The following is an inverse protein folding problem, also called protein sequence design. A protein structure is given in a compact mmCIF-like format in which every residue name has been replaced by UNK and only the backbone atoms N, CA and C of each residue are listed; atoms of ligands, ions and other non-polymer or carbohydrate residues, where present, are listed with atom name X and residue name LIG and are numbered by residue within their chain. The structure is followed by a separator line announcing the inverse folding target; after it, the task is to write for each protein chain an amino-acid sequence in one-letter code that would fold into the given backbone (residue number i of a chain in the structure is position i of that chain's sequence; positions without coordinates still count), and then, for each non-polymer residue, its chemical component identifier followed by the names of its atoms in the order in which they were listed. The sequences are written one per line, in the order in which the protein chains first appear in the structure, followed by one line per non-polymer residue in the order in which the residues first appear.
data_IF_442248408945
#
_entry.id   IF_442248408945
#
_cell.length_a   1.000
_cell.length_b   1.000
_cell.length_c   1.000
_cell.angle_alpha   90.00
_cell.angle_beta   90.00
_cell.angle_gamma   90.00
#
_symmetry.space_group_name_H-M   'P 1'
#
loop_
_entity.id
_entity.type
_entity.pdbx_description
1 polymer ?
#
# COMPACT_ATOMS: atom_id res chain seq x y z
N UNK A 1 -1.50 23.11 11.72
CA UNK A 1 -1.02 23.66 10.62
C UNK A 1 0.00 22.49 10.24
N UNK A 2 0.48 21.66 10.71
CA UNK A 2 1.38 20.10 10.19
C UNK A 2 0.64 19.61 9.01
N UNK A 3 -1.34 19.38 9.03
CA UNK A 3 -2.01 18.85 8.42
C UNK A 3 -2.18 19.13 7.21
N UNK A 4 -2.58 20.36 7.27
CA UNK A 4 -3.25 21.58 6.16
C UNK A 4 -1.56 21.39 5.06
N UNK A 5 -0.73 20.50 5.06
CA UNK A 5 0.58 20.54 4.08
C UNK A 5 0.71 19.01 3.48
N UNK A 6 -0.11 17.77 4.41
CA UNK A 6 -0.22 16.74 3.36
C UNK A 6 -1.25 16.28 2.49
N UNK A 7 -2.39 17.32 2.93
CA UNK A 7 -3.47 17.56 2.21
C UNK A 7 -3.18 17.97 0.87
N UNK A 8 -1.57 18.65 0.54
CA UNK A 8 -1.11 19.39 -0.52
C UNK A 8 -0.26 18.57 -1.23
N UNK A 9 -0.05 17.41 -0.49
CA UNK A 9 0.40 15.98 -0.99
C UNK A 9 0.03 15.10 -2.03
N UNK A 10 -1.46 15.01 -1.49
CA UNK A 10 -2.25 13.74 -1.52
C UNK A 10 -2.96 13.89 -2.46
N UNK A 11 -3.52 15.37 -2.85
CA UNK A 11 -4.40 15.45 -4.26
C UNK A 11 -5.64 15.58 -3.88
N UNK A 12 -5.89 15.09 -2.69
CA UNK A 12 -7.31 15.23 -2.08
C UNK A 12 -8.29 16.34 -1.53
N UNK A 13 -9.03 16.87 -2.63
CA UNK A 13 -10.22 17.98 -1.93
C UNK A 13 -10.83 17.69 -0.68
N UNK A 14 -11.06 16.47 -0.13
CA UNK A 14 -11.70 15.96 0.40
C UNK A 14 -11.17 15.35 2.23
N UNK A 15 -9.74 15.37 2.47
CA UNK A 15 -8.90 14.99 3.36
C UNK A 15 -9.04 16.11 4.23
N UNK A 16 -9.90 16.47 5.63
CA UNK A 16 -9.90 16.98 6.50
C UNK A 16 -8.82 16.50 7.34
N UNK A 17 -7.70 16.70 7.29
CA UNK A 17 -6.87 16.40 8.35
C UNK A 17 -7.02 17.61 9.56
N UNK A 18 -7.64 17.39 10.90
CA UNK A 18 -7.89 18.62 11.40
C UNK A 18 -7.01 17.76 12.94
N UNK A 19 -7.65 18.77 13.94
CA UNK A 19 -6.91 18.50 15.39
C UNK A 19 -7.25 17.22 16.07
N UNK A 20 -7.84 16.69 15.32
CA UNK A 20 -8.34 15.13 15.74
C UNK A 20 -7.80 14.16 14.77
N UNK A 21 -6.73 14.29 14.22
CA UNK A 21 -6.10 13.63 13.34
C UNK A 21 -4.13 13.40 14.07
N UNK A 22 -4.11 12.48 13.72
CA UNK A 22 -2.41 11.97 14.87
C UNK A 22 -1.83 11.30 13.55
N UNK A 23 -0.41 12.21 13.29
CA UNK A 23 0.66 11.77 13.03
C UNK A 23 1.43 10.31 13.48
N UNK A 24 1.74 9.36 12.49
CA UNK A 24 2.17 8.03 13.28
C UNK A 24 3.35 7.94 12.50
N UNK A 25 4.56 7.93 12.95
CA UNK A 25 5.53 7.01 12.04
C UNK A 25 5.88 5.63 12.46
N UNK A 26 5.81 4.77 11.42
CA UNK A 26 6.10 3.10 11.52
C UNK A 26 5.05 2.56 12.20
N UNK A 27 3.93 3.24 11.28
CA UNK A 27 2.60 2.24 12.25
C UNK A 27 2.66 0.92 11.72
N UNK A 28 1.82 0.06 12.54
CA UNK A 28 1.61 -0.77 12.83
C UNK A 28 0.34 -1.32 13.14
N UNK A 29 -0.38 -2.64 12.50
CA UNK A 29 -1.52 -3.05 13.26
C UNK A 29 -1.65 -5.15 12.98
N UNK A 30 -2.38 -5.50 13.73
CA UNK A 30 -2.29 -7.13 13.88
C UNK A 30 -4.27 -7.28 13.60
N UNK A 31 -4.54 -6.62 13.97
CA UNK A 31 -6.24 -6.89 14.22
C UNK A 31 -6.86 -6.93 13.24
N UNK A 32 -6.58 -6.18 12.22
CA UNK A 32 -7.40 -5.95 11.06
C UNK A 32 -7.73 -6.70 10.00
N UNK A 33 -6.25 -7.44 9.47
CA UNK A 33 -6.41 -8.67 8.59
C UNK A 33 -5.91 -9.90 9.31
N UNK A 34 -6.10 -9.79 10.70
CA UNK A 34 -5.84 -11.31 11.45
C UNK A 34 -4.83 -11.57 11.54
N UNK A 35 -3.57 -10.80 11.49
CA UNK A 35 -2.65 -11.00 11.57
C UNK A 35 -1.69 -11.54 12.66
N UNK A 36 -2.40 -12.29 13.60
CA UNK A 36 -1.74 -12.28 15.23
C UNK A 36 -0.33 -12.91 15.35
N UNK A 37 -0.14 -14.00 14.26
CA UNK A 37 0.99 -14.43 14.24
C UNK A 37 1.69 -13.74 13.02
N UNK A 38 3.30 -13.84 13.21
CA UNK A 38 4.08 -13.55 12.52
C UNK A 38 3.60 -11.79 12.05
N UNK A 39 4.40 -11.54 10.44
CA UNK A 39 4.73 -9.83 10.98
C UNK A 39 3.42 -9.39 10.76
N UNK A 40 2.63 -7.96 11.29
CA UNK A 40 2.27 -7.33 11.05
C UNK A 40 2.13 -6.58 9.84
N UNK A 41 1.13 -5.54 9.20
CA UNK A 41 0.94 -4.99 8.07
C UNK A 41 1.17 -3.79 9.24
N UNK A 42 2.60 -3.16 8.21
CA UNK A 42 3.37 -2.08 8.42
C UNK A 42 3.25 -0.81 7.43
N UNK A 43 3.04 -0.01 7.67
CA UNK A 43 3.30 1.45 7.14
C UNK A 43 4.49 2.93 7.68
N UNK A 44 5.25 3.26 6.35
CA UNK A 44 6.40 4.25 7.03
C UNK A 44 5.20 5.51 7.78
N UNK A 45 4.20 5.44 7.42
CA UNK A 45 3.36 6.77 8.28
C UNK A 45 1.87 6.22 8.18
N UNK A 46 1.28 6.84 8.90
CA UNK A 46 0.01 6.97 9.00
C UNK A 46 -0.70 8.33 9.65
N UNK A 47 -2.06 8.96 9.24
CA UNK A 47 -2.55 9.62 9.71
C UNK A 47 -3.71 9.07 9.96
N UNK A 48 -3.93 9.00 11.52
CA UNK A 48 -4.94 8.47 11.91
C UNK A 48 -6.13 9.39 12.02
N UNK A 49 -7.24 9.34 11.47
CA UNK A 49 -8.23 10.19 12.17
C UNK A 49 -9.40 9.32 12.48
N UNK A 50 -9.99 9.80 13.77
CA UNK A 50 -10.99 9.28 14.34
C UNK A 50 -12.56 9.96 13.73
N UNK A 51 -12.73 10.74 12.89
CA UNK A 51 -13.55 11.19 12.29
C UNK A 51 -14.09 11.44 11.22
N UNK A 52 -12.97 11.25 10.70
CA UNK A 52 -12.89 11.23 9.19
C UNK A 52 -12.24 9.72 8.42
N UNK A 53 -11.60 9.70 7.07
CA UNK A 53 -10.41 9.29 6.61
C UNK A 53 -9.29 9.70 7.32
N UNK A 54 -8.63 7.64 7.42
CA UNK A 54 -7.31 7.92 7.84
C UNK A 54 -6.27 7.73 6.59
N UNK A 55 -5.29 8.16 6.53
CA UNK A 55 -3.93 8.08 5.40
C UNK A 55 -2.67 6.98 5.86
N UNK A 56 -2.63 6.24 5.01
CA UNK A 56 -1.53 5.06 5.47
C UNK A 56 -0.68 5.23 4.01
N UNK A 57 0.98 5.63 4.45
CA UNK A 57 1.37 5.61 3.30
C UNK A 57 2.65 4.87 3.38
N UNK A 58 3.63 4.34 2.48
CA UNK A 58 4.26 3.42 2.39
C UNK A 58 5.07 3.56 1.61
N UNK A 59 6.42 3.83 1.31
CA UNK A 59 7.52 3.65 0.65
C UNK A 59 8.06 2.95 0.28
N UNK A 60 8.12 1.33 0.51
CA UNK A 60 8.64 0.05 -0.07
C UNK A 60 8.96 -0.23 -1.29
N UNK A 61 8.54 0.96 -2.22
CA UNK A 61 8.65 0.87 -3.70
C UNK A 61 10.31 1.71 -4.09
N UNK A 62 10.93 0.94 -3.10
CA UNK A 62 12.30 1.68 -3.34
C UNK A 62 13.42 0.15 -3.50
N UNK A 63 12.41 -1.00 -3.13
CA UNK A 63 13.72 -2.57 -2.71
C UNK A 63 13.36 -3.29 -4.10
N UNK A 64 14.49 -4.18 -4.26
CA UNK A 64 14.65 -4.92 -5.25
C UNK A 64 13.26 -6.15 -5.08
N UNK A 65 12.71 -6.56 -3.91
CA UNK A 65 11.81 -7.56 -3.95
C UNK A 65 10.21 -6.64 -3.75
N UNK A 66 9.42 -6.41 -5.02
CA UNK A 66 7.92 -5.74 -4.53
C UNK A 66 7.08 -6.89 -3.28
N UNK A 67 7.34 -6.72 -2.38
CA UNK A 67 6.96 -7.83 -1.26
C UNK A 67 5.68 -8.93 -1.69
N UNK A 68 6.59 -9.97 -2.10
CA UNK A 68 5.81 -11.13 -2.70
C UNK A 68 5.58 -11.84 -1.27
N UNK A 69 4.82 -12.65 -1.74
CA UNK A 69 4.16 -14.01 -0.73
C UNK A 69 5.34 -14.86 -0.21
N UNK A 70 5.66 -14.56 1.38
CA UNK A 70 6.74 -14.92 1.44
C UNK A 70 6.18 -16.97 1.78
N UNK A 71 5.17 -17.06 1.95
CA UNK A 71 4.78 -18.79 1.97
C UNK A 71 4.67 -19.05 0.73
N UNK A 72 5.09 -18.78 -0.52
CA UNK A 72 5.73 -19.11 -1.81
C UNK A 72 7.33 -19.46 -1.56
N UNK A 73 7.89 -17.71 -1.32
CA UNK A 73 9.36 -18.42 -1.34
C UNK A 73 9.78 -19.37 0.51
N UNK A 74 8.84 -19.54 1.28
CA UNK A 74 9.17 -20.10 1.85
C UNK A 74 8.97 -21.97 1.64
N UNK A 75 8.52 -22.71 0.52
CA UNK A 75 8.12 -23.38 -0.15
C UNK A 75 7.04 -24.22 0.41
N UNK A 76 6.11 -23.27 1.43
CA UNK A 76 4.63 -23.54 1.91
C UNK A 76 3.81 -23.53 0.91
N UNK A 77 3.73 -22.89 -0.08
CA UNK A 77 2.38 -22.63 -1.23
C UNK A 77 3.08 -23.05 -2.79
N UNK A 78 1.88 -23.83 -3.18
CA UNK A 78 2.38 -23.94 -4.65
C UNK A 78 2.00 -23.09 -5.60
N UNK A 79 1.90 -21.96 -5.26
CA UNK A 79 1.50 -20.45 -5.95
C UNK A 79 0.28 -20.67 -6.91
N UNK A 80 -0.19 -21.65 -6.95
CA UNK A 80 -1.44 -21.81 -7.56
C UNK A 80 -2.88 -20.64 -7.34
N UNK A 81 -3.65 -19.93 -8.61
CA UNK A 81 -4.34 -18.99 -7.92
C UNK A 81 -5.75 -20.24 -6.81
N UNK A 82 -5.81 -19.68 -5.69
CA UNK A 82 -6.85 -19.96 -4.91
C UNK A 82 -8.33 -19.63 -4.91
N UNK A 83 -8.68 -18.84 -6.16
CA UNK A 83 -10.05 -18.07 -6.33
C UNK A 83 -10.92 -19.12 -6.42
N UNK A 84 -11.09 -20.33 -7.04
CA UNK A 84 -11.97 -20.97 -7.05
C UNK A 84 -12.35 -22.18 -5.71
N UNK A 85 -11.01 -21.97 -4.58
CA UNK A 85 -10.96 -22.98 -3.30
C UNK A 85 -9.96 -21.99 -2.92
N UNK A 86 -10.42 -21.14 -1.65
CA UNK A 86 -9.65 -20.23 -0.98
C UNK A 86 -9.07 -20.82 -0.58
N UNK A 87 -9.55 -21.94 0.57
CA UNK A 87 -9.32 -22.95 1.37
C UNK A 87 -7.62 -23.65 1.23
N UNK A 88 -7.47 -23.78 -0.03
CA UNK A 88 -6.19 -24.36 -0.94
C UNK A 88 -5.01 -23.11 -0.42
N UNK A 89 -5.18 -21.90 -0.14
CA UNK A 89 -4.04 -21.16 -0.19
C UNK A 89 -4.09 -21.25 1.57
N UNK A 90 -2.25 -20.99 1.73
CA UNK A 90 -1.70 -21.43 3.31
C UNK A 90 -1.92 -20.17 4.04
N UNK A 91 -2.12 -19.02 3.57
CA UNK A 91 -2.10 -17.66 4.08
C UNK A 91 -4.17 -17.78 4.81
N UNK A 92 -5.03 -18.21 4.23
CA UNK A 92 -6.42 -18.98 4.76
C UNK A 92 -6.29 -19.69 5.77
N UNK A 93 -5.38 -20.52 5.54
CA UNK A 93 -5.44 -21.70 6.69
C UNK A 93 -4.49 -21.38 8.27
N UNK A 94 -3.87 -20.13 7.77
CA UNK A 94 -3.21 -19.40 9.09
C UNK A 94 -4.23 -18.55 9.50
N UNK A 95 -5.36 -18.39 9.29
CA UNK A 95 -6.69 -17.44 9.63
C UNK A 95 -6.74 -15.89 9.05
N UNK A 96 -5.84 -15.63 7.89
CA UNK A 96 -5.88 -14.47 7.37
C UNK A 96 -6.72 -14.00 6.82
N UNK A 97 -7.55 -12.85 6.22
CA UNK A 97 -8.55 -12.65 5.78
C UNK A 97 -8.79 -12.12 4.49
N UNK A 98 -7.16 -12.13 4.05
CA UNK A 98 -7.11 -11.58 2.40
C UNK A 98 -7.84 -11.80 1.79
N UNK A 99 -8.37 -13.58 0.91
CA UNK A 99 -9.04 -13.74 -0.05
C UNK A 99 -10.54 -13.61 0.22
N UNK A 100 -10.71 -13.53 1.30
CA UNK A 100 -12.16 -12.95 1.96
C UNK A 100 -12.55 -11.44 1.38
N UNK A 101 -11.45 -10.86 2.15
CA UNK A 101 -11.74 -8.98 1.37
C UNK A 101 -11.25 -9.17 -0.14
N UNK A 102 -10.46 -9.84 -0.84
CA UNK A 102 -10.04 -9.90 -1.94
C UNK A 102 -12.21 -10.18 -3.07
N UNK A 103 -12.39 -10.88 -2.45
CA UNK A 103 -13.41 -11.44 -3.03
C UNK A 103 -14.71 -10.12 -2.67
N UNK A 104 -14.54 -9.89 -1.17
CA UNK A 104 -15.89 -8.74 -0.91
C UNK A 104 -15.54 -7.67 -1.57
N UNK A 105 -14.47 -6.93 -2.20
CA UNK A 105 -13.90 -5.56 -2.93
C UNK A 105 -13.47 -5.92 -4.28
N UNK A 106 -14.43 -7.41 -4.84
CA UNK A 106 -14.01 -7.67 -6.29
C UNK A 106 -13.04 -7.65 -6.75
N UNK A 107 -11.49 -7.55 -5.64
CA UNK A 107 -10.70 -7.07 -6.06
C UNK A 107 -9.89 -8.63 -7.06
N UNK A 108 -10.16 -9.54 -6.71
CA UNK A 108 -9.85 -10.89 -7.12
C UNK A 108 -10.18 -11.33 -8.82
N UNK A 109 -11.74 -10.63 -9.30
CA UNK A 109 -11.96 -10.43 -10.18
C UNK A 109 -11.17 -10.56 -11.83
N UNK A 110 -10.10 -9.48 -11.70
CA UNK A 110 -9.14 -9.07 -12.95
C UNK A 110 -8.68 -10.98 -13.16
N UNK A 111 -8.18 -11.42 -12.19
CA UNK A 111 -7.41 -12.59 -11.70
C UNK A 111 -8.36 -14.10 -12.40
N UNK A 112 -9.63 -14.15 -12.37
CA UNK A 112 -10.50 -15.23 -12.50
C UNK A 112 -10.04 -16.10 -13.21
N UNK A 113 -9.31 -15.59 -14.42
CA UNK A 113 -8.86 -16.76 -15.17
C UNK A 113 -6.92 -16.98 -15.27
N UNK A 114 -6.44 -16.51 -14.09
CA UNK A 114 -5.06 -16.45 -14.39
C UNK A 114 -4.85 -17.83 -13.44
N UNK A 115 -3.54 -18.66 -13.83
CA UNK A 115 -3.20 -19.71 -13.06
C UNK A 115 -2.78 -19.51 -11.99
N UNK A 116 -1.72 -18.10 -12.16
CA UNK A 116 -0.89 -18.09 -10.98
C UNK A 116 -1.55 -16.77 -9.84
N UNK A 117 -1.52 -17.60 -8.78
CA UNK A 117 -2.00 -16.73 -7.70
C UNK A 117 -1.36 -15.14 -7.23
N UNK A 118 -2.39 -13.92 -7.38
CA UNK A 118 -1.78 -12.75 -7.71
C UNK A 118 -0.96 -12.12 -6.62
N UNK A 119 -1.19 -12.95 -5.20
CA UNK A 119 -0.37 -12.98 -4.01
C UNK A 119 1.10 -13.02 -4.51
N UNK A 120 1.30 -13.86 -5.70
CA UNK A 120 2.36 -14.57 -6.22
C UNK A 120 3.52 -13.11 -5.95
N UNK A 121 3.09 -12.00 -6.80
CA UNK A 121 3.50 -11.05 -7.12
C UNK A 121 3.37 -9.63 -6.32
N UNK A 122 1.91 -9.72 -6.38
CA UNK A 122 1.44 -8.14 -5.78
C UNK A 122 0.66 -8.45 -4.11
N UNK A 123 1.39 -9.19 -3.02
CA UNK A 123 1.04 -9.32 -2.18
C UNK A 123 1.29 -8.53 -1.29
N UNK A 124 2.12 -7.73 -1.42
CA UNK A 124 2.47 -6.06 -0.48
C UNK A 124 0.83 -5.11 -0.90
N UNK A 125 0.66 -4.93 -1.81
CA UNK A 125 0.18 -3.79 -2.26
C UNK A 125 -1.12 -4.02 -2.18
N UNK A 126 -1.47 -5.16 -2.32
CA UNK A 126 -3.19 -5.66 -1.69
C UNK A 126 -3.21 -6.10 -0.49
N UNK A 127 -2.15 -6.56 0.23
CA UNK A 127 -2.32 -6.32 1.66
C UNK A 127 -2.76 -4.79 2.48
N UNK A 128 -2.20 -4.21 1.92
CA UNK A 128 -2.09 -3.10 2.35
C UNK A 128 -3.16 -1.86 1.78
N UNK A 129 -3.62 -2.19 0.67
CA UNK A 129 -5.12 -1.66 0.24
C UNK A 129 -5.92 -2.31 1.24
N UNK A 130 -5.64 -3.73 1.04
CA UNK A 130 -7.24 -4.16 1.95
C UNK A 130 -7.17 -3.64 3.60
N UNK A 131 -5.80 -3.09 3.64
CA UNK A 131 -5.88 -3.06 5.29
C UNK A 131 -6.24 -1.63 5.65
N UNK A 132 -6.20 -0.38 4.48
CA UNK A 132 -6.66 0.84 4.46
C UNK A 132 -8.00 0.56 4.13
N UNK A 133 -8.83 0.13 3.12
CA UNK A 133 -10.28 0.11 2.68
C UNK A 133 -10.83 -0.25 4.27
N UNK A 134 -10.68 -1.65 4.85
CA UNK A 134 -10.64 -1.55 6.13
C UNK A 134 -10.74 -1.25 7.65
N UNK A 135 -10.08 0.04 7.36
CA UNK A 135 -9.78 1.37 8.27
C UNK A 135 -10.36 2.13 8.02
N UNK A 136 -11.45 2.20 6.77
CA UNK A 136 -11.77 3.45 6.47
C UNK A 136 -10.93 4.67 6.11
N UNK A 137 -9.69 4.17 5.14
CA UNK A 137 -8.75 5.07 4.62
C UNK A 137 -8.32 4.74 3.66
N UNK A 138 -7.54 5.90 3.27
CA UNK A 138 -6.97 6.05 2.02
C UNK A 138 -5.14 5.53 2.00
N UNK A 139 -5.20 4.38 0.83
CA UNK A 139 -3.57 4.09 0.71
C UNK A 139 -3.07 4.52 -0.06
N UNK A 140 -1.54 5.36 0.28
CA UNK A 140 -0.71 6.35 -0.22
C UNK A 140 0.33 5.56 -0.41
N UNK A 141 0.79 5.57 -1.95
CA UNK A 141 2.27 4.75 -2.16
C UNK A 141 2.90 5.54 -2.88
N UNK A 142 3.97 5.58 -1.99
CA UNK A 142 4.86 6.68 -2.43
C UNK A 142 5.97 5.92 -3.43
N UNK A 143 6.04 6.03 -4.52
CA UNK A 143 7.06 5.20 -5.58
C UNK A 143 8.35 6.64 -5.90
N UNK A 144 9.46 6.06 -5.91
CA UNK A 144 10.82 6.69 -6.72
C UNK A 144 10.71 7.05 -7.94
N UNK A 145 10.92 8.47 -8.21
CA UNK A 145 11.23 8.90 -9.53
C UNK A 145 12.19 8.41 -10.38
N UNK A 146 13.48 8.20 -9.23
CA UNK A 146 14.50 7.32 -10.17
C UNK A 146 13.73 6.01 -10.28
N UNK A 147 13.27 5.39 -10.12
CA UNK A 147 13.03 4.13 -10.69
C UNK A 147 11.62 3.97 -11.64
N UNK A 148 12.41 3.09 -12.57
CA UNK A 148 11.41 3.40 -14.23
C UNK A 148 10.32 1.93 -13.90
N UNK A 149 10.84 1.24 -13.05
CA UNK A 149 10.16 0.07 -13.01
C UNK A 149 8.21 0.05 -12.23
N UNK A 150 8.21 1.47 -11.55
CA UNK A 150 6.82 1.96 -11.15
C UNK A 150 6.09 2.58 -12.15
N UNK A 151 6.48 3.99 -12.72
CA UNK A 151 6.04 4.56 -13.47
C UNK A 151 6.77 4.85 -14.82
N UNK A 152 6.51 4.85 -16.45
CA UNK A 152 7.23 4.80 -17.31
C UNK A 152 6.41 5.67 -18.23
N UNK A 153 6.41 6.98 -18.49
CA UNK A 153 6.14 7.74 -19.46
C UNK A 153 6.78 7.72 -20.68
N UNK A 154 6.19 7.41 -22.01
CA UNK A 154 6.22 8.08 -23.14
C UNK A 154 5.58 8.97 -24.32
N UNK A 155 4.91 9.57 -23.17
CA UNK A 155 4.58 11.13 -23.79
C UNK A 155 3.03 10.47 -24.47
N UNK A 156 2.23 9.51 -24.48
CA UNK A 156 0.77 9.26 -24.90
C UNK A 156 0.74 7.79 -23.81
N UNK A 157 1.19 7.01 -23.33
CA UNK A 157 0.95 6.12 -22.63
C UNK A 157 1.95 5.91 -21.65
N UNK A 158 1.28 5.40 -20.30
CA UNK A 158 2.08 5.30 -18.80
C UNK A 158 2.27 3.68 -18.93
N UNK A 159 3.34 3.50 -18.46
CA UNK A 159 3.94 2.27 -18.18
C UNK A 159 3.90 1.85 -17.20
N UNK A 160 4.59 0.63 -16.76
CA UNK A 160 5.25 0.10 -15.12
C UNK A 160 4.16 -0.47 -14.46
N UNK A 161 4.58 -0.86 -12.77
CA UNK A 161 3.96 -1.21 -12.11
C UNK A 161 2.89 -0.72 -11.69
N UNK A 162 2.31 0.58 -11.74
CA UNK A 162 1.38 1.31 -11.00
C UNK A 162 0.35 1.07 -11.79
N UNK A 163 0.72 1.36 -13.37
CA UNK A 163 -0.68 1.29 -13.92
C UNK A 163 -1.33 -0.37 -13.97
N UNK A 164 -0.38 -1.33 -14.12
CA UNK A 164 -1.02 -2.29 -13.90
C UNK A 164 -1.87 -2.28 -12.85
N UNK A 165 -1.59 -2.31 -11.46
CA UNK A 165 -1.91 -2.71 -10.40
C UNK A 165 -3.23 -1.82 -10.46
N UNK A 166 -3.07 -0.75 -10.96
CA UNK A 166 -4.07 0.41 -10.58
C UNK A 166 -5.47 0.09 -11.88
N UNK A 167 -5.15 -0.70 -13.27
CA UNK A 167 -5.98 -1.06 -14.15
C UNK A 167 -6.65 -1.94 -13.47
N UNK A 168 -6.37 -3.28 -12.69
CA UNK A 168 -6.70 -3.72 -11.95
C UNK A 168 -8.01 -3.62 -10.59
N UNK A 169 -8.08 -2.24 -10.59
CA UNK A 169 -8.82 -1.80 -9.32
C UNK A 169 -10.20 -1.34 -9.57
N UNK A 170 -11.32 -1.72 -9.01
CA UNK A 170 -12.57 -1.21 -9.70
C UNK A 170 -12.61 0.02 -9.08
N UNK A 171 -13.69 0.72 -10.65
CA UNK A 171 -13.72 2.51 -10.44
C UNK A 171 -13.94 3.21 -9.59
N UNK A 172 -15.14 2.55 -8.74
CA UNK A 172 -15.76 3.19 -7.18
C UNK A 172 -14.04 3.22 -6.32
N UNK A 173 -13.11 2.47 -6.25
CA UNK A 173 -12.10 1.82 -5.55
C UNK A 173 -10.94 2.80 -5.76
N UNK A 174 -10.83 2.66 -7.06
CA UNK A 174 -9.42 3.89 -7.66
C UNK A 174 -9.38 4.90 -6.83
N UNK A 175 -10.34 5.66 -6.62
CA UNK A 175 -10.22 7.03 -5.29
C UNK A 175 -9.86 6.65 -3.95
N UNK A 176 -9.25 5.53 -3.61
CA UNK A 176 -9.06 5.25 -2.40
C UNK A 176 -7.39 5.06 -2.69
N UNK A 177 -6.77 5.02 -3.49
CA UNK A 177 -5.48 4.79 -3.58
C UNK A 177 -4.86 5.63 -4.69
N UNK A 178 -3.89 6.58 -4.02
CA UNK A 178 -2.92 7.53 -3.89
C UNK A 178 -1.42 7.45 -4.33
N UNK A 179 -1.15 8.08 -5.28
CA UNK A 179 0.79 7.66 -5.68
C UNK A 179 0.97 8.90 -5.72
N UNK A 180 2.41 9.52 -5.10
CA UNK A 180 3.08 10.50 -4.90
C UNK A 180 4.45 9.60 -5.12
N UNK A 181 5.61 10.85 -5.10
CA UNK A 181 6.47 10.71 -5.06
C UNK A 181 7.12 10.95 -3.94
N UNK A 182 8.14 9.91 -3.26
CA UNK A 182 8.94 9.87 -2.26
C UNK A 182 9.77 11.30 -2.03
N UNK A 183 10.25 12.07 -3.19
CA UNK A 183 10.63 13.37 -3.63
C UNK A 183 10.20 14.44 -2.75
N UNK A 184 8.88 14.14 -3.05
CA UNK A 184 7.68 15.39 -3.13
C UNK A 184 7.28 15.26 -1.46
N UNK A 185 7.34 13.77 -0.85
CA UNK A 185 7.31 14.23 0.82
C UNK A 185 8.42 14.20 1.30
N UNK A 186 9.40 13.92 0.78
CA UNK A 186 10.64 14.73 1.51
C UNK A 186 10.89 15.86 1.59
N UNK A 187 10.70 16.80 0.62
CA UNK A 187 11.08 18.41 0.48
C UNK A 187 10.14 18.62 1.54
N UNK A 188 8.71 18.53 1.74
CA UNK A 188 8.08 19.01 2.81
C UNK A 188 7.68 18.36 3.94
N UNK A 189 8.79 17.33 3.99
CA UNK A 189 9.45 16.80 5.66
C UNK A 189 10.45 17.91 5.87
N UNK A 190 11.37 18.20 5.20
CA UNK A 190 12.43 19.19 5.30
C UNK A 190 11.84 20.28 5.48
N UNK A 191 11.17 20.78 4.70
CA UNK A 191 10.33 21.74 4.97
C UNK A 191 9.89 22.47 6.37
N UNK A 192 9.71 21.62 7.10
CA UNK A 192 8.64 21.59 8.27
C UNK A 192 9.55 21.36 9.42
N UNK A 193 11.02 20.70 9.06
CA UNK A 193 11.84 20.19 10.25
C UNK A 193 11.17 19.06 11.08
N UNK A 194 10.88 18.14 10.55
CA UNK A 194 10.65 16.86 11.08
C UNK A 194 11.71 16.39 11.58
N UNK A 195 12.06 15.77 12.89
CA UNK A 195 13.52 15.47 13.70
C UNK A 195 13.64 13.84 12.78
N UNK A 196 12.88 13.45 12.48
CA UNK A 196 12.54 12.09 11.66
C UNK A 196 13.54 11.82 10.05
N UNK A 197 13.37 13.23 9.28
CA UNK A 197 13.29 13.35 7.91
C UNK A 197 15.24 12.65 7.57
N UNK A 198 15.67 13.02 7.98
CA UNK A 198 16.78 12.43 8.09
C UNK A 198 17.42 11.15 7.79
N UNK A 199 16.49 10.43 9.05
CA UNK A 199 16.09 8.76 9.20
C UNK A 199 15.77 8.21 7.74
N UNK A 200 14.57 8.89 7.75
CA UNK A 200 13.56 8.34 6.24
C UNK A 200 14.17 8.47 5.22
N UNK A 201 15.45 9.67 4.90
CA UNK A 201 16.27 9.91 4.40
C UNK A 201 17.07 8.69 3.86
N UNK A 202 17.91 8.35 4.74
CA UNK A 202 18.81 7.34 5.12
C UNK A 202 18.08 5.75 4.79
N UNK A 203 16.91 5.62 5.54
CA UNK A 203 16.41 4.50 4.85
C UNK A 203 15.98 4.36 3.51
N UNK A 204 15.80 5.15 2.79
CA UNK A 204 15.43 5.16 1.05
C UNK A 204 16.37 5.38 0.40
N UNK A 205 17.77 5.82 0.51
CA UNK A 205 18.55 6.29 -0.05
C UNK A 205 18.79 7.68 -0.79
N UNK A 206 17.84 8.42 -0.15
CA UNK A 206 17.87 10.15 -0.56
C UNK A 206 18.28 11.09 -0.13
N UNK A 207 19.41 10.07 0.96
CA UNK A 207 20.61 10.78 1.22
C UNK A 207 21.46 10.92 0.64
N UNK A 208 22.13 12.93 0.47
CA UNK A 208 23.42 13.01 -0.09
C UNK A 208 24.43 12.72 0.14
#
# INVERSE_FOLDING_TARGET
MIYSNFNALTLYENVCIDDNSELLFEYSDRKILNELQRQPTSFDFAIKNDKGKSIFLEAKYVETEFGKCSTIEGGECDGLNPINDVNSCYLTHCGRNYWDLMNKYALSEPYKNSLICPFAIYYQFYRELLFAIENNGYYVILIDKRNPAFIKTNGVNERGLIPVLTSHIPEEMKSIIKIVFIQDVVELLEKFNYSWVEEFKNKYGLAM
#
